data_IF_430827784789
#
_entry.id   IF_430827784789
#
_cell.length_a   1.000
_cell.length_b   1.000
_cell.length_c   1.000
_cell.angle_alpha   90.00
_cell.angle_beta   90.00
_cell.angle_gamma   90.00
#
_symmetry.space_group_name_H-M   'P 1'
#
loop_
_entity.id
_entity.type
_entity.pdbx_description
1 polymer ?
#
# COMPACT_ATOMS: atom_id res chain seq x y z
N UNK A 1 35.01 27.53 -6.93
CA UNK A 1 33.06 28.59 -6.54
C UNK A 1 32.28 26.99 -7.83
N UNK A 2 33.14 26.16 -8.43
CA UNK A 2 32.05 25.66 -9.85
C UNK A 2 31.86 24.12 -8.87
N UNK A 3 32.70 23.53 -8.00
CA UNK A 3 32.29 22.32 -7.66
C UNK A 3 31.17 22.09 -7.02
N UNK A 4 30.75 23.46 -6.18
CA UNK A 4 29.02 23.55 -5.00
C UNK A 4 28.14 23.64 -5.74
N UNK A 5 28.12 24.38 -7.08
CA UNK A 5 26.75 24.17 -8.04
C UNK A 5 26.64 22.22 -8.57
N UNK A 6 27.44 22.15 -9.20
CA UNK A 6 27.48 20.44 -9.41
C UNK A 6 27.12 19.68 -8.61
N UNK A 7 27.36 19.57 -7.74
CA UNK A 7 26.76 19.03 -6.28
C UNK A 7 25.20 19.57 -5.90
N UNK A 8 25.21 20.47 -6.07
CA UNK A 8 23.80 21.01 -5.82
C UNK A 8 22.44 20.31 -7.18
N UNK A 9 23.43 20.28 -8.37
CA UNK A 9 22.59 19.60 -9.65
C UNK A 9 22.62 17.97 -9.08
N UNK A 10 23.47 17.07 -8.72
CA UNK A 10 23.76 16.37 -8.37
C UNK A 10 22.93 15.67 -7.34
N UNK A 11 22.35 16.84 -6.46
CA UNK A 11 21.57 16.40 -5.51
C UNK A 11 19.46 16.94 -6.19
N UNK A 12 19.57 17.25 -7.22
CA UNK A 12 18.71 16.83 -8.06
C UNK A 12 18.49 15.52 -9.23
N UNK A 13 18.58 14.39 -7.52
CA UNK A 13 18.50 13.17 -7.86
C UNK A 13 16.96 13.22 -8.28
N UNK A 14 17.19 12.10 -9.93
CA UNK A 14 16.28 12.09 -11.02
C UNK A 14 15.02 12.04 -10.12
N UNK A 15 13.76 13.25 -10.28
CA UNK A 15 12.63 12.25 -9.53
C UNK A 15 12.28 10.79 -9.33
N UNK A 16 12.03 9.98 -8.40
CA UNK A 16 11.86 8.67 -8.56
C UNK A 16 10.46 8.49 -9.71
N UNK A 17 10.69 7.28 -10.52
CA UNK A 17 9.27 7.55 -11.18
C UNK A 17 8.57 6.33 -11.00
N UNK A 18 7.45 7.75 -10.33
CA UNK A 18 6.07 7.00 -9.99
C UNK A 18 4.42 6.83 -10.25
N UNK A 19 4.20 5.59 -9.80
CA UNK A 19 2.91 5.68 -11.17
C UNK A 19 1.91 5.21 -9.44
N UNK A 20 0.69 5.93 -9.80
CA UNK A 20 -0.37 6.12 -8.54
C UNK A 20 -1.39 4.98 -9.54
N UNK A 21 -1.98 3.92 -8.83
CA UNK A 21 -3.30 3.06 -9.12
C UNK A 21 -3.90 2.94 -8.40
N UNK A 22 -5.64 3.54 -8.07
CA UNK A 22 -6.38 3.21 -7.79
C UNK A 22 -7.23 2.53 -8.62
N UNK A 23 -9.00 2.10 -8.05
CA UNK A 23 -9.36 0.99 -8.42
C UNK A 23 -9.88 1.35 -9.73
N UNK A 24 -10.12 3.12 -9.72
CA UNK A 24 -10.74 3.49 -11.46
C UNK A 24 -9.23 3.41 -12.50
N UNK A 25 -8.57 3.74 -11.68
CA UNK A 25 -7.34 3.26 -13.05
C UNK A 25 -6.48 2.26 -13.63
N UNK A 26 -7.20 2.65 -14.98
CA UNK A 26 -7.15 0.77 -15.92
C UNK A 26 -5.62 0.86 -16.19
N UNK A 27 -4.77 0.34 -14.87
CA UNK A 27 -3.56 -0.12 -15.04
C UNK A 27 -3.25 -1.84 -15.29
N UNK A 28 -3.89 -1.78 -16.59
CA UNK A 28 -4.29 -2.83 -17.17
C UNK A 28 -2.44 -4.22 -17.08
N UNK A 29 -1.34 -3.15 -17.08
CA UNK A 29 -0.45 -4.10 -16.92
C UNK A 29 0.28 -4.58 -15.43
N UNK A 30 -0.06 -3.97 -14.50
CA UNK A 30 0.45 -4.20 -13.19
C UNK A 30 -1.40 -4.66 -12.46
N UNK A 31 -2.35 -5.09 -13.39
CA UNK A 31 -3.30 -6.35 -12.59
C UNK A 31 -2.94 -6.93 -12.10
N UNK A 32 -1.64 -8.29 -12.36
CA UNK A 32 -2.24 -9.41 -11.83
C UNK A 32 -0.83 -8.91 -10.34
N UNK A 33 -0.09 -8.51 -10.96
CA UNK A 33 0.27 -7.69 -9.46
C UNK A 33 -0.40 -7.06 -8.64
N UNK A 34 -1.15 -6.49 -8.51
CA UNK A 34 -2.45 -5.50 -7.71
C UNK A 34 -3.06 -6.97 -7.11
N UNK A 35 -3.54 -7.65 -7.90
CA UNK A 35 -4.56 -8.69 -7.15
C UNK A 35 -3.53 -9.85 -6.79
N UNK A 36 -2.42 -9.91 -6.59
CA UNK A 36 -1.85 -10.76 -5.98
C UNK A 36 -1.19 -9.96 -4.57
N UNK A 37 -1.21 -9.07 -4.84
CA UNK A 37 -0.80 -7.71 -3.63
C UNK A 37 -2.00 -7.78 -2.94
N UNK A 38 -3.00 -7.52 -3.24
CA UNK A 38 -4.43 -7.43 -2.20
C UNK A 38 -5.04 -9.23 -1.46
N UNK A 39 -4.09 -9.71 -1.93
CA UNK A 39 -4.22 -11.29 -1.64
C UNK A 39 -3.58 -11.41 -0.49
N UNK A 40 -2.40 -11.12 -0.83
CA UNK A 40 -0.92 -11.40 0.49
C UNK A 40 -1.71 -10.80 1.35
N UNK A 41 -2.28 -9.25 1.67
CA UNK A 41 -2.91 -8.32 2.32
C UNK A 41 -4.29 -9.10 3.17
N UNK A 42 -5.50 -9.48 2.06
CA UNK A 42 -6.42 -10.38 2.66
C UNK A 42 -6.02 -11.62 3.58
N UNK A 43 -4.89 -12.13 3.22
CA UNK A 43 -4.24 -13.36 4.07
C UNK A 43 -3.98 -13.08 5.68
N UNK A 44 -3.04 -12.27 5.46
CA UNK A 44 -2.78 -11.43 6.56
C UNK A 44 -3.01 -11.01 7.12
N UNK A 45 -4.08 -9.99 7.39
CA UNK A 45 -5.45 -9.65 7.88
C UNK A 45 -5.90 -10.56 8.62
N UNK A 46 -6.54 -11.42 7.54
CA UNK A 46 -7.82 -12.38 8.32
C UNK A 46 -6.51 -13.34 9.69
N UNK A 47 -5.42 -13.68 9.34
CA UNK A 47 -4.71 -13.88 10.38
C UNK A 47 -4.10 -13.28 11.55
N UNK A 48 -4.11 -11.86 11.24
CA UNK A 48 -3.52 -10.80 11.93
C UNK A 48 -4.68 -10.13 12.77
N UNK A 49 -6.06 -10.20 12.49
CA UNK A 49 -7.45 -9.31 13.36
C UNK A 49 -7.39 -9.18 14.67
N UNK A 50 -7.17 -8.08 14.65
CA UNK A 50 -7.02 -7.49 16.27
C UNK A 50 -8.08 -8.31 17.28
N UNK A 51 -7.52 -9.36 18.44
CA UNK A 51 -8.68 -9.90 19.23
C UNK A 51 -10.00 -8.61 19.70
N UNK A 52 -9.53 -7.53 20.34
CA UNK A 52 -9.97 -6.52 20.21
C UNK A 52 -10.86 -5.97 19.69
N UNK A 53 -11.17 -6.24 18.13
CA UNK A 53 -12.00 -5.98 17.05
C UNK A 53 -13.16 -6.93 17.25
N UNK A 54 -12.19 -8.55 17.63
CA UNK A 54 -13.30 -9.58 17.42
C UNK A 54 -14.29 -9.59 18.36
N UNK A 55 -14.22 -8.87 19.70
CA UNK A 55 -15.54 -8.78 20.95
C UNK A 55 -16.11 -8.55 20.64
N UNK A 56 -16.23 -6.85 19.64
CA UNK A 56 -17.33 -6.24 19.64
C UNK A 56 -17.53 -5.80 18.39
N UNK A 57 -17.23 -7.02 17.49
CA UNK A 57 -18.34 -6.93 16.23
C UNK A 57 -18.27 -5.41 15.36
N UNK A 58 -17.06 -4.30 15.24
CA UNK A 58 -16.46 -3.17 14.81
C UNK A 58 -16.50 -3.20 13.09
N UNK A 59 -17.48 -2.32 12.60
CA UNK A 59 -17.23 -2.32 11.22
C UNK A 59 -16.93 -0.70 10.38
N UNK A 60 -15.92 -1.11 9.89
CA UNK A 60 -15.47 0.38 9.24
C UNK A 60 -14.51 0.27 7.66
N UNK A 61 -14.89 1.17 7.16
CA UNK A 61 -13.75 1.18 5.80
C UNK A 61 -12.38 2.28 6.07
N UNK A 62 -11.46 1.92 5.69
CA UNK A 62 -10.19 2.52 5.47
C UNK A 62 -9.50 2.64 4.37
N UNK A 63 -9.08 4.18 3.87
CA UNK A 63 -8.61 4.14 2.37
C UNK A 63 -7.44 4.49 2.53
N UNK A 64 -6.32 3.45 2.30
CA UNK A 64 -4.78 3.63 2.24
C UNK A 64 -4.42 3.68 0.73
N UNK A 65 -3.36 4.81 0.66
CA UNK A 65 -2.17 4.54 -0.48
C UNK A 65 -0.67 3.79 -0.06
N UNK A 66 -0.31 3.09 -0.72
CA UNK A 66 0.31 2.07 -0.26
C UNK A 66 2.22 1.97 -1.37
N UNK A 67 2.59 2.55 -0.74
CA UNK A 67 4.27 3.08 -1.95
C UNK A 67 4.68 1.45 -1.87
N UNK A 68 5.51 0.83 -3.07
CA UNK A 68 5.86 -0.20 -3.11
C UNK A 68 7.32 -0.16 -3.87
N UNK A 69 8.47 0.02 -3.34
CA UNK A 69 9.94 -0.04 -4.44
C UNK A 69 9.75 -1.03 -5.11
N UNK A 70 10.71 -0.85 -6.48
CA UNK A 70 10.82 -1.77 -7.70
C UNK A 70 11.18 -3.54 -6.86
N UNK A 71 12.00 -3.52 -5.60
CA UNK A 71 12.44 -4.95 -5.16
C UNK A 71 11.55 -5.46 -4.19
N UNK A 72 10.65 -4.54 -4.34
CA UNK A 72 8.97 -5.21 -3.54
C UNK A 72 9.15 -4.68 -2.01
N UNK A 73 10.08 -3.76 -1.33
CA UNK A 73 10.15 -3.46 -0.40
C UNK A 73 8.66 -2.44 -0.04
N UNK A 74 8.68 -1.85 1.24
CA UNK A 74 7.58 -1.03 1.78
C UNK A 74 8.22 0.45 1.33
N UNK A 75 7.70 1.42 0.46
CA UNK A 75 8.30 2.66 0.39
C UNK A 75 7.82 3.33 1.55
N UNK A 76 6.19 3.54 1.24
CA UNK A 76 5.40 4.51 2.73
C UNK A 76 3.97 3.78 2.67
N UNK A 77 3.29 4.02 4.04
CA UNK A 77 2.04 3.78 4.03
C UNK A 77 0.97 5.32 4.36
N UNK A 78 0.19 5.70 3.32
CA UNK A 78 -0.47 6.81 3.95
C UNK A 78 -2.34 6.57 4.31
N UNK A 79 -2.78 6.83 4.75
CA UNK A 79 -4.47 6.91 5.27
C UNK A 79 -4.73 8.08 4.22
N UNK A 80 -5.27 8.00 3.44
CA UNK A 80 -6.55 8.72 2.44
C UNK A 80 -7.39 9.25 2.84
N UNK A 81 -8.35 7.98 3.95
CA UNK A 81 -9.40 8.19 4.21
C UNK A 81 -9.46 7.66 5.53
N UNK A 82 -9.21 8.10 7.09
CA UNK A 82 -9.32 6.79 8.15
C UNK A 82 -10.99 6.36 8.12
N UNK A 83 -11.04 5.74 8.75
CA UNK A 83 -12.47 5.48 9.46
C UNK A 83 -12.98 6.01 10.91
N UNK A 84 -14.10 5.35 11.34
CA UNK A 84 -14.37 6.34 12.72
C UNK A 84 -13.70 5.71 13.55
N UNK A 85 -12.74 4.83 13.51
CA UNK A 85 -12.24 3.86 14.71
C UNK A 85 -10.93 3.83 14.68
N UNK A 86 -10.03 4.76 15.43
CA UNK A 86 -8.19 4.93 15.19
C UNK A 86 -7.48 3.88 15.15
N UNK A 87 -8.35 2.74 16.01
CA UNK A 87 -7.48 1.33 16.40
C UNK A 87 -7.90 0.23 14.82
N UNK A 88 -8.86 0.42 13.84
CA UNK A 88 -9.37 0.29 12.53
C UNK A 88 -7.90 0.67 12.02
N UNK A 89 -7.70 2.09 11.66
CA UNK A 89 -6.91 2.68 10.78
C UNK A 89 -4.91 2.71 10.94
N UNK A 90 -4.73 2.24 12.20
CA UNK A 90 -3.49 1.58 13.15
C UNK A 90 -3.54 0.53 12.68
N UNK A 91 -5.11 -0.62 12.86
CA UNK A 91 -4.37 -2.09 12.47
C UNK A 91 -4.72 -2.04 10.94
N UNK A 92 -4.93 -1.57 10.32
CA UNK A 92 -5.01 -1.48 8.44
C UNK A 92 -3.14 -1.08 8.31
N UNK A 93 -2.39 -0.17 8.87
CA UNK A 93 -0.93 0.24 9.05
C UNK A 93 -0.61 -1.46 9.05
N UNK A 94 -1.00 -1.83 10.51
CA UNK A 94 -0.11 -2.98 10.84
C UNK A 94 -0.12 -3.93 10.18
N UNK A 95 -1.02 -4.64 9.04
CA UNK A 95 -1.50 -5.53 8.75
C UNK A 95 -0.67 -5.27 7.42
N UNK A 96 -0.31 -3.84 6.79
CA UNK A 96 0.51 -3.92 5.41
C UNK A 96 1.70 -4.21 5.68
N UNK A 97 2.18 -3.49 6.86
CA UNK A 97 3.17 -3.69 7.52
C UNK A 97 4.26 -5.11 8.05
N UNK A 98 3.21 -5.92 8.28
CA UNK A 98 3.26 -7.35 8.80
C UNK A 98 3.49 -8.43 7.53
N UNK A 99 2.60 -7.46 6.42
CA UNK A 99 2.46 -8.56 5.03
C UNK A 99 3.79 -8.15 4.13
N UNK A 100 4.74 -7.41 4.74
CA UNK A 100 6.00 -6.99 4.08
C UNK A 100 6.87 -8.11 4.26
N UNK A 101 7.91 -8.94 3.02
CA UNK A 101 8.23 -8.13 1.98
C UNK A 101 6.66 -8.28 1.07
N UNK A 102 6.90 -7.77 -0.18
CA UNK A 102 5.81 -7.67 -1.19
C UNK A 102 6.87 -8.40 -2.50
N UNK A 103 6.12 -8.80 -3.60
CA UNK A 103 7.08 -9.33 -4.36
C UNK A 103 7.69 -8.79 -4.92
N UNK A 104 8.73 -8.13 -5.80
CA UNK A 104 9.30 -7.07 -6.71
C UNK A 104 8.08 -6.85 -7.76
N UNK A 105 8.41 -5.71 -8.46
CA UNK A 105 7.51 -5.03 -9.46
C UNK A 105 7.62 -5.60 -10.43
N UNK A 106 6.84 -5.97 -11.08
CA UNK A 106 7.08 -6.81 -12.56
C UNK A 106 7.66 -5.61 -13.33
N UNK A 107 8.78 -6.14 -14.59
CA UNK A 107 8.93 -5.17 -15.79
C UNK A 107 7.71 -4.99 -16.34
N UNK A 108 7.41 -3.96 -16.57
CA UNK A 108 6.55 -3.10 -17.47
C UNK A 108 6.95 -2.66 -18.82
N UNK A 109 5.87 -1.81 -19.88
CA UNK A 109 6.54 -0.79 -20.88
C UNK A 109 6.73 0.46 -20.01
N UNK A 110 6.12 0.55 -19.33
CA UNK A 110 6.41 1.90 -18.07
C UNK A 110 7.10 1.76 -16.87
N UNK A 111 8.45 1.09 -17.02
CA UNK A 111 8.64 0.78 -15.21
C UNK A 111 8.54 1.76 -14.81
N UNK A 112 8.58 1.65 -12.98
CA UNK A 112 8.18 2.59 -11.85
C UNK A 112 9.27 1.80 -10.96
N UNK A 113 9.37 3.41 -10.36
CA UNK A 113 11.29 3.20 -9.12
C UNK A 113 10.10 2.44 -7.96
N UNK A 114 8.59 3.69 -7.84
CA UNK A 114 7.24 3.27 -6.94
C UNK A 114 6.22 3.06 -7.87
N UNK A 115 5.21 2.10 -6.78
CA UNK A 115 4.18 1.98 -7.33
C UNK A 115 3.39 2.04 -5.89
N UNK A 116 2.17 2.98 -6.67
CA UNK A 116 1.17 3.47 -5.45
C UNK A 116 0.51 3.07 -5.27
N UNK A 117 -0.43 1.68 -4.74
CA UNK A 117 -1.81 1.15 -4.88
C UNK A 117 -2.59 1.94 -3.82
N UNK A 118 -3.74 2.17 -4.37
CA UNK A 118 -4.88 3.08 -3.42
C UNK A 118 -5.85 1.86 -3.17
N UNK A 119 -6.28 1.69 -2.27
CA UNK A 119 -7.01 0.59 -2.10
C UNK A 119 -8.31 0.87 -0.66
N UNK A 120 -9.63 0.87 -0.70
CA UNK A 120 -10.39 0.70 0.46
C UNK A 120 -10.00 -0.95 1.12
N UNK A 121 -9.99 -0.90 2.41
CA UNK A 121 -9.58 -2.04 2.83
C UNK A 121 -11.07 -1.91 4.00
N UNK A 122 -12.11 -2.93 3.92
CA UNK A 122 -13.38 -2.84 4.60
C UNK A 122 -13.06 -4.12 6.07
N UNK A 123 -13.42 -3.50 7.00
CA UNK A 123 -13.28 -4.41 8.55
C UNK A 123 -14.76 -5.00 8.53
N UNK A 124 -14.74 -6.32 8.41
CA UNK A 124 -16.26 -6.83 8.40
C UNK A 124 -16.52 -8.07 9.84
N UNK A 125 -17.57 -8.28 10.68
CA UNK A 125 -17.69 -8.83 11.82
C UNK A 125 -16.94 -10.07 11.24
N UNK A 126 -16.27 -10.93 12.12
CA UNK A 126 -16.30 -12.52 11.82
C UNK A 126 -14.91 -12.49 10.90
N UNK A 127 -14.11 -11.54 11.28
CA UNK A 127 -12.09 -11.80 10.94
C UNK A 127 -12.24 -11.67 9.72
N UNK A 128 -12.75 -10.91 8.75
CA UNK A 128 -12.88 -10.47 7.54
C UNK A 128 -12.17 -8.97 7.10
N UNK A 129 -11.13 -8.88 6.21
CA UNK A 129 -10.48 -7.70 5.78
C UNK A 129 -10.72 -7.91 4.19
N UNK A 130 -11.29 -6.81 3.77
CA UNK A 130 -12.04 -7.34 2.22
C UNK A 130 -11.61 -5.89 1.53
N UNK A 131 -11.10 -6.00 0.35
CA UNK A 131 -11.27 -4.66 -0.46
C UNK A 131 -12.51 -4.26 -1.39
N UNK A 132 -13.32 -3.50 -0.84
CA UNK A 132 -14.24 -2.64 -1.68
C UNK A 132 -13.91 -2.77 -3.55
#
# INVERSE_FOLDING_TARGET
MKEEIARKIQRYAKKPRTKYVSSSTKAYEYAPYINQWVKTIERTGDLNYPDKAKKKSFKGEVMLTVGINKDGSLHEIKIIKPSKYRFLDEAAKHIVEIAQPFEPLPDTQEPVDILYITRTWQFLPGHLLRQK
#
